data_IF_911066775063
#
_entry.id   IF_911066775063
#
_cell.length_a   1.000
_cell.length_b   1.000
_cell.length_c   1.000
_cell.angle_alpha   90.00
_cell.angle_beta   90.00
_cell.angle_gamma   90.00
#
_symmetry.space_group_name_H-M   'P 1'
#
loop_
_entity.id
_entity.type
_entity.pdbx_description
1 polymer ?
#
# COMPACT_ATOMS: atom_id res chain seq x y z
N UNK A 1 -4.96 -33.20 21.18
CA UNK A 1 -5.64 -32.90 20.14
C UNK A 1 -5.58 -31.72 19.63
N UNK A 2 -4.74 -30.96 18.76
CA UNK A 2 -5.29 -29.90 18.41
C UNK A 2 -5.40 -30.00 17.41
N UNK A 3 -6.66 -29.07 16.68
CA UNK A 3 -7.19 -28.67 15.69
C UNK A 3 -6.88 -26.58 15.37
N UNK A 4 -6.15 -27.56 14.03
CA UNK A 4 -5.59 -26.30 12.98
C UNK A 4 -6.56 -25.71 12.49
N UNK A 5 -7.12 -24.49 12.53
CA UNK A 5 -8.29 -23.90 11.62
C UNK A 5 -6.67 -23.29 10.71
N UNK A 6 -7.03 -23.53 9.48
CA UNK A 6 -5.92 -22.63 8.73
C UNK A 6 -7.54 -22.16 7.88
N UNK A 7 -7.40 -20.55 7.68
CA UNK A 7 -7.89 -19.92 7.23
C UNK A 7 -7.13 -19.74 6.05
N UNK A 8 -6.72 -20.06 4.65
CA UNK A 8 -6.44 -19.97 4.01
C UNK A 8 -7.38 -18.47 3.16
N UNK A 9 -7.04 -17.65 3.58
CA UNK A 9 -7.77 -16.35 2.27
C UNK A 9 -7.01 -16.21 1.09
N UNK A 10 -7.31 -16.59 0.23
CA UNK A 10 -6.34 -16.38 -1.01
C UNK A 10 -6.82 -15.46 -1.79
N UNK A 11 -5.79 -14.67 -2.10
CA UNK A 11 -5.66 -13.40 -3.02
C UNK A 11 -6.91 -13.20 -4.10
N UNK A 12 -6.91 -14.55 -4.91
CA UNK A 12 -7.77 -14.41 -5.89
C UNK A 12 -9.74 -14.66 -5.11
N UNK A 13 -10.08 -14.37 -4.50
CA UNK A 13 -11.13 -14.63 -4.18
C UNK A 13 -11.76 -12.59 -4.28
N UNK A 14 -10.65 -11.90 -3.35
CA UNK A 14 -10.99 -10.34 -3.65
C UNK A 14 -11.13 -9.84 -5.11
N UNK A 15 -10.27 -10.60 -6.22
CA UNK A 15 -10.52 -10.24 -7.64
C UNK A 15 -12.05 -11.00 -8.01
N UNK A 16 -12.12 -11.83 -7.51
CA UNK A 16 -13.37 -12.38 -7.83
C UNK A 16 -14.79 -11.83 -7.68
N UNK A 17 -14.94 -11.38 -6.53
CA UNK A 17 -16.00 -10.41 -6.12
C UNK A 17 -15.89 -8.69 -6.79
N UNK A 18 -14.96 -8.31 -7.16
CA UNK A 18 -14.95 -7.08 -8.06
C UNK A 18 -15.39 -7.63 -9.45
N UNK A 19 -15.22 -8.67 -9.71
CA UNK A 19 -16.16 -9.17 -11.24
C UNK A 19 -17.72 -9.47 -11.60
N UNK A 20 -17.93 -10.18 -10.09
CA UNK A 20 -19.36 -10.28 -9.86
C UNK A 20 -20.27 -9.07 -9.83
N UNK A 21 -19.58 -8.04 -9.19
CA UNK A 21 -20.54 -6.44 -9.45
C UNK A 21 -20.75 -5.92 -10.66
N UNK A 22 -20.41 -6.63 -12.11
CA UNK A 22 -20.02 -6.22 -13.12
C UNK A 22 -21.34 -5.98 -14.27
N UNK A 23 -21.99 -7.63 -13.27
CA UNK A 23 -23.16 -7.95 -14.44
C UNK A 23 -24.58 -7.15 -14.54
N UNK A 24 -25.04 -6.02 -13.82
CA UNK A 24 -25.80 -5.16 -13.50
C UNK A 24 -25.67 -4.01 -14.28
N UNK A 25 -25.14 -3.62 -15.67
CA UNK A 25 -24.83 -2.14 -15.93
C UNK A 25 -26.14 -1.94 -16.36
N UNK A 26 -26.51 -0.66 -15.97
CA UNK A 26 -27.98 0.07 -16.76
C UNK A 26 -27.58 0.31 -18.19
N UNK A 27 -28.21 0.28 -19.32
CA UNK A 27 -28.12 0.77 -20.86
C UNK A 27 -27.13 2.42 -20.22
N UNK A 28 -26.39 2.11 -21.61
CA UNK A 28 -25.30 3.29 -21.88
C UNK A 28 -26.07 4.76 -21.50
N UNK A 29 -25.85 5.35 -20.78
CA UNK A 29 -26.15 6.89 -20.79
C UNK A 29 -24.55 7.72 -20.79
N UNK A 30 -24.82 7.94 -22.06
CA UNK A 30 -23.52 8.62 -23.03
C UNK A 30 -23.01 10.01 -21.61
N UNK A 31 -21.77 9.26 -21.41
CA UNK A 31 -21.19 10.15 -20.34
C UNK A 31 -20.30 10.84 -21.13
N UNK A 32 -20.98 12.03 -21.14
CA UNK A 32 -20.49 13.58 -21.37
C UNK A 32 -18.96 13.58 -20.65
N UNK A 33 -17.82 14.55 -21.24
CA UNK A 33 -16.81 14.56 -20.73
C UNK A 33 -16.46 14.44 -19.20
N UNK A 34 -15.98 13.99 -18.54
CA UNK A 34 -16.18 14.08 -17.15
C UNK A 34 -15.18 15.60 -17.08
N UNK A 35 -16.15 16.37 -16.47
CA UNK A 35 -15.64 18.10 -15.99
C UNK A 35 -14.30 17.33 -15.45
N UNK A 36 -13.33 17.95 -15.42
CA UNK A 36 -12.00 18.41 -14.81
C UNK A 36 -11.79 18.92 -13.76
N UNK A 37 -12.87 18.42 -12.66
CA UNK A 37 -12.94 19.42 -11.95
C UNK A 37 -11.79 19.09 -10.79
N UNK A 38 -10.16 19.74 -11.00
CA UNK A 38 -9.24 19.73 -10.25
C UNK A 38 -9.31 20.51 -9.25
N UNK A 39 -10.35 21.17 -9.05
CA UNK A 39 -10.21 22.02 -7.51
C UNK A 39 -11.23 21.26 -6.69
N UNK A 40 -11.05 19.75 -7.01
CA UNK A 40 -12.50 18.81 -5.14
C UNK A 40 -11.00 18.87 -4.17
N UNK A 41 -11.53 19.88 -2.97
CA UNK A 41 -10.43 19.32 -1.80
C UNK A 41 -10.27 18.06 -1.24
N UNK A 42 -8.85 17.98 -0.88
CA UNK A 42 -8.17 16.52 -0.95
C UNK A 42 -8.06 15.51 -1.91
N UNK A 43 -8.23 15.84 -3.33
CA UNK A 43 -7.94 14.96 -4.33
C UNK A 43 -6.26 14.77 -4.56
N UNK A 44 -5.54 15.69 -3.98
CA UNK A 44 -3.90 15.72 -3.98
C UNK A 44 -3.62 15.05 -2.61
N UNK A 45 -2.77 14.81 -2.37
CA UNK A 45 -1.61 14.19 -1.44
C UNK A 45 -0.37 14.26 -1.34
N UNK A 46 0.29 15.07 -0.49
CA UNK A 46 1.95 14.38 0.15
C UNK A 46 1.73 13.61 1.26
N UNK A 47 2.50 12.95 1.39
CA UNK A 47 2.87 11.91 2.37
C UNK A 47 4.41 11.67 2.84
N UNK A 48 5.35 11.67 3.86
CA UNK A 48 5.92 11.33 4.27
C UNK A 48 6.43 9.94 5.30
N UNK A 49 6.62 9.02 5.25
CA UNK A 49 7.02 7.84 6.36
C UNK A 49 8.37 7.40 6.36
N UNK A 50 8.74 6.54 8.00
CA UNK A 50 9.60 5.56 7.96
C UNK A 50 9.48 4.78 8.75
N UNK A 51 10.75 3.79 9.13
CA UNK A 51 10.61 2.78 9.55
C UNK A 51 11.25 1.53 9.51
N UNK A 52 11.58 0.34 10.48
CA UNK A 52 12.49 -0.52 10.83
C UNK A 52 12.29 -1.38 9.73
N UNK A 53 12.97 -1.95 8.77
CA UNK A 53 12.79 -3.52 8.03
C UNK A 53 12.32 -4.45 9.04
N UNK A 54 11.90 -6.05 9.01
CA UNK A 54 11.34 -6.76 9.57
C UNK A 54 11.34 -8.66 8.54
N UNK A 55 12.10 -8.90 9.09
CA UNK A 55 11.89 -10.52 8.44
C UNK A 55 10.74 -11.22 8.25
N UNK A 56 9.85 -10.45 9.15
CA UNK A 56 8.91 -11.57 9.17
C UNK A 56 7.78 -11.65 8.22
N UNK A 57 7.20 -12.70 8.13
CA UNK A 57 6.13 -12.61 6.97
C UNK A 57 4.58 -11.54 7.17
N UNK A 58 4.13 -11.45 5.58
CA UNK A 58 3.29 -10.52 5.92
C UNK A 58 2.09 -10.72 7.04
N UNK A 59 1.30 -11.88 7.11
CA UNK A 59 0.65 -12.56 7.94
C UNK A 59 0.81 -12.41 9.38
N UNK A 60 2.43 -12.91 9.53
CA UNK A 60 2.37 -12.58 11.06
C UNK A 60 3.07 -11.16 11.56
N UNK A 61 2.97 -9.58 10.71
CA UNK A 61 3.22 -8.70 10.72
C UNK A 61 1.84 -8.18 10.98
N UNK A 62 0.40 -8.66 10.48
CA UNK A 62 -0.77 -8.28 10.99
C UNK A 62 -1.33 -8.69 12.28
N UNK A 63 -0.24 -9.98 12.12
CA UNK A 63 -0.61 -10.26 14.12
C UNK A 63 -0.20 -9.63 14.82
N UNK A 64 1.00 -8.35 14.91
CA UNK A 64 1.86 -7.84 15.18
C UNK A 64 2.95 -8.58 16.21
N UNK A 65 3.38 -9.84 15.14
CA UNK A 65 4.57 -10.56 15.39
C UNK A 65 5.87 -9.93 14.68
N UNK A 66 6.35 -8.98 15.36
CA UNK A 66 7.42 -8.63 14.50
C UNK A 66 8.83 -8.55 14.75
N UNK A 67 9.86 -9.24 13.93
CA UNK A 67 11.08 -9.08 14.15
C UNK A 67 12.10 -7.93 13.33
N UNK A 68 12.20 -6.65 14.61
CA UNK A 68 12.65 -5.84 13.87
C UNK A 68 14.34 -5.87 13.53
N UNK A 69 15.05 -5.60 12.46
CA UNK A 69 16.14 -5.24 12.29
C UNK A 69 16.93 -4.24 11.95
N UNK A 70 18.16 -3.89 12.18
CA UNK A 70 18.40 -2.30 12.32
C UNK A 70 19.39 -2.01 10.68
N UNK A 71 17.98 -1.87 10.01
CA UNK A 71 17.87 -1.07 8.59
C UNK A 71 16.77 -0.62 8.53
N UNK A 72 16.78 0.27 7.88
CA UNK A 72 15.61 1.62 7.58
C UNK A 72 15.04 1.91 6.36
N UNK A 73 14.21 2.59 6.41
CA UNK A 73 13.70 3.21 5.27
C UNK A 73 12.75 4.59 5.41
N UNK A 74 13.32 5.67 4.53
CA UNK A 74 12.19 6.48 4.64
C UNK A 74 11.94 7.17 3.05
N UNK A 75 10.73 7.29 2.83
CA UNK A 75 9.88 7.98 1.74
C UNK A 75 9.08 9.32 1.77
N UNK A 76 9.22 9.78 0.56
CA UNK A 76 8.47 10.60 0.19
C UNK A 76 7.89 10.44 -0.84
N UNK A 77 6.52 10.93 -0.82
CA UNK A 77 5.07 10.21 -1.71
C UNK A 77 4.07 11.46 -1.94
N UNK A 78 3.94 11.30 -3.35
CA UNK A 78 2.90 12.23 -3.83
C UNK A 78 1.99 11.04 -4.48
N UNK A 79 0.22 11.45 -4.17
CA UNK A 79 -0.46 10.66 -4.31
C UNK A 79 -2.11 11.58 -4.80
N UNK A 80 -2.61 11.20 -5.57
CA UNK A 80 -4.01 11.50 -6.42
C UNK A 80 -5.07 10.66 -5.99
N UNK A 81 -6.07 11.13 -5.58
CA UNK A 81 -7.49 10.86 -6.00
C UNK A 81 -7.74 10.45 -7.06
N UNK A 82 -8.21 8.97 -7.50
CA UNK A 82 -8.51 8.72 -9.47
C UNK A 82 -10.42 8.86 -9.10
N UNK A 83 -11.59 7.85 -8.79
CA UNK A 83 -12.28 7.68 -8.69
C UNK A 83 -12.94 7.14 -7.66
N UNK A 84 -14.06 7.66 -6.94
CA UNK A 84 -15.08 7.29 -5.92
C UNK A 84 -15.97 6.03 -6.10
N UNK A 85 -16.14 4.54 -5.21
CA UNK A 85 -17.32 3.80 -5.38
C UNK A 85 -17.88 3.87 -4.16
N UNK A 86 -19.14 5.23 -4.56
CA UNK A 86 -19.98 5.65 -3.74
C UNK A 86 -19.21 6.66 -1.99
N UNK A 87 -19.35 6.09 -1.23
CA UNK A 87 -18.59 6.66 0.24
C UNK A 87 -17.61 5.99 0.67
N UNK A 88 -16.92 4.48 0.38
CA UNK A 88 -16.75 3.31 1.50
C UNK A 88 -15.18 3.17 0.56
N UNK A 89 -15.17 3.34 -0.54
CA UNK A 89 -14.43 2.98 -1.63
C UNK A 89 -13.64 3.79 -2.48
N UNK A 90 -12.42 3.82 -2.62
CA UNK A 90 -11.86 5.29 -3.79
C UNK A 90 -10.63 4.46 -4.38
N UNK A 91 -10.35 4.64 -5.58
CA UNK A 91 -8.71 4.39 -6.15
C UNK A 91 -8.03 5.65 -5.72
N UNK A 92 -6.55 5.69 -5.96
CA UNK A 92 -5.58 6.29 -6.01
C UNK A 92 -4.39 5.56 -6.43
N UNK A 93 -3.52 6.98 -7.00
CA UNK A 93 -2.93 6.31 -7.64
C UNK A 93 -1.67 7.36 -6.55
N UNK A 94 -0.42 6.50 -6.26
CA UNK A 94 0.81 6.86 -5.78
C UNK A 94 1.85 6.70 -6.46
N UNK A 95 2.93 8.24 -6.50
CA UNK A 95 4.02 7.73 -7.04
C UNK A 95 5.44 8.04 -5.75
N UNK A 96 6.50 7.46 -5.28
CA UNK A 96 7.41 7.93 -4.00
C UNK A 96 8.55 7.64 -4.47
N UNK A 97 9.77 8.10 -3.67
CA UNK A 97 10.78 8.10 -3.72
C UNK A 97 11.40 7.74 -2.28
N UNK A 98 12.38 6.98 -2.11
CA UNK A 98 12.44 6.05 -0.69
C UNK A 98 14.01 5.96 -0.64
N UNK A 99 14.52 6.32 0.21
CA UNK A 99 15.83 6.47 0.53
C UNK A 99 15.75 5.01 1.81
N UNK A 100 16.94 3.75 1.44
CA UNK A 100 17.28 2.77 2.96
C UNK A 100 18.91 3.39 3.03
N UNK A 101 18.47 2.78 4.21
CA UNK A 101 19.92 2.74 5.38
C UNK A 101 20.20 1.56 6.50
N UNK A 102 21.42 1.26 6.90
CA UNK A 102 21.91 0.63 7.72
C UNK A 102 22.34 -0.46 7.03
N UNK A 103 21.72 -2.08 7.08
CA UNK A 103 22.25 -2.74 5.87
C UNK A 103 22.01 -3.08 4.79
N UNK A 104 21.42 -2.17 4.30
CA UNK A 104 21.60 -1.72 2.89
C UNK A 104 22.02 -0.27 2.83
N UNK A 105 22.44 0.15 1.45
CA UNK A 105 22.24 1.60 1.13
C UNK A 105 21.79 2.12 -0.36
N UNK A 106 20.64 1.74 -0.95
CA UNK A 106 20.44 2.53 -1.80
C UNK A 106 18.63 3.42 -2.12
N UNK A 107 18.64 3.95 -3.12
CA UNK A 107 17.37 5.02 -3.96
C UNK A 107 16.72 3.56 -3.70
N UNK A 108 15.43 4.18 -4.31
CA UNK A 108 14.00 3.28 -4.89
C UNK A 108 13.19 4.10 -5.26
N UNK A 109 12.21 4.05 -6.26
CA UNK A 109 10.98 4.95 -7.14
C UNK A 109 10.40 3.76 -7.00
N UNK A 110 9.26 4.17 -7.10
CA UNK A 110 7.77 3.37 -6.63
C UNK A 110 6.88 4.01 -7.10
N UNK A 111 5.71 3.60 -7.95
CA UNK A 111 4.21 3.67 -8.48
C UNK A 111 3.35 2.89 -7.89
N UNK A 112 2.06 2.86 -7.43
CA UNK A 112 1.05 2.32 -7.28
C UNK A 112 -0.25 2.62 -7.10
N UNK A 113 -0.90 1.75 -7.68
CA UNK A 113 -2.60 2.35 -7.96
C UNK A 113 -3.15 1.53 -6.28
N UNK A 114 -3.60 2.11 -5.41
CA UNK A 114 -4.22 1.89 -4.54
C UNK A 114 -5.81 1.52 -4.44
N UNK A 115 -6.21 0.52 -3.76
CA UNK A 115 -7.78 0.67 -3.01
C UNK A 115 -7.77 0.96 -1.78
N UNK A 116 -8.53 1.91 -1.38
CA UNK A 116 -8.59 2.55 -0.54
C UNK A 116 -10.26 2.11 0.05
N UNK A 117 -9.94 1.92 1.40
CA UNK A 117 -11.51 1.32 2.39
C UNK A 117 -11.85 2.33 2.95
N UNK A 118 -12.77 2.73 3.38
CA UNK A 118 -13.82 3.65 4.53
C UNK A 118 -14.82 3.54 4.70
N UNK A 119 -15.26 4.31 5.66
CA UNK A 119 -16.83 3.94 6.49
C UNK A 119 -16.46 3.23 7.47
N UNK A 120 -15.82 2.76 8.56
CA UNK A 120 -16.15 2.41 9.89
C UNK A 120 -17.03 2.45 10.80
N UNK A 121 -17.56 1.65 11.37
CA UNK A 121 -18.45 1.97 12.66
C UNK A 121 -18.04 2.77 13.37
N UNK A 122 -17.11 2.91 13.79
CA UNK A 122 -16.11 3.86 14.76
C UNK A 122 -15.71 5.11 14.05
N UNK A 123 -16.13 5.68 12.69
CA UNK A 123 -15.81 6.89 12.45
C UNK A 123 -15.92 8.03 13.07
N UNK A 124 -17.02 8.20 13.67
CA UNK A 124 -17.43 9.60 14.42
C UNK A 124 -16.77 9.71 15.59
N UNK A 125 -15.82 8.50 16.18
CA UNK A 125 -14.57 8.88 17.08
C UNK A 125 -13.51 9.34 16.72
N UNK A 126 -12.96 7.77 15.24
CA UNK A 126 -12.00 8.36 14.87
C UNK A 126 -11.73 7.50 13.07
N UNK A 127 -11.60 8.37 12.49
CA UNK A 127 -11.62 8.45 10.83
C UNK A 127 -10.57 7.38 10.70
N UNK A 128 -11.28 6.64 10.41
CA UNK A 128 -10.46 5.61 9.63
C UNK A 128 -10.40 4.69 8.56
N UNK A 129 -8.87 4.30 7.63
CA UNK A 129 -9.19 3.70 6.38
C UNK A 129 -8.01 2.57 6.20
N UNK A 130 -8.20 1.65 5.29
CA UNK A 130 -7.60 0.52 4.80
C UNK A 130 -7.02 0.93 3.60
N UNK A 131 -6.04 0.56 2.85
CA UNK A 131 -5.66 0.77 1.69
C UNK A 131 -4.58 -0.69 1.26
N UNK A 132 -4.87 -1.23 0.38
CA UNK A 132 -4.24 -2.56 -0.31
C UNK A 132 -3.86 -1.54 -2.10
N UNK A 133 -2.19 -1.40 -2.22
CA UNK A 133 -1.53 -1.30 -3.74
C UNK A 133 -0.73 -1.99 -4.10
N UNK A 134 -0.92 -1.85 -5.61
CA UNK A 134 0.22 -2.70 -6.30
C UNK A 134 0.89 -2.34 -7.43
N UNK A 135 2.04 -1.57 -7.61
CA UNK A 135 2.94 -1.31 -8.95
C UNK A 135 4.17 -1.10 -8.93
N UNK A 136 4.97 -0.69 -9.84
CA UNK A 136 6.45 -1.14 -9.88
C UNK A 136 7.26 -0.34 -8.90
N UNK A 137 8.48 -1.18 -8.52
CA UNK A 137 9.56 -0.78 -7.55
C UNK A 137 10.82 -1.02 -8.43
N UNK A 138 11.44 0.38 -8.02
CA UNK A 138 12.75 0.32 -9.01
C UNK A 138 14.36 0.75 -8.05
N UNK A 139 14.66 -0.44 -7.69
CA UNK A 139 15.74 -0.18 -6.78
C UNK A 139 17.06 0.23 -7.78
N UNK A 140 17.80 1.71 -7.39
CA UNK A 140 18.59 2.42 -8.10
C UNK A 140 19.87 1.86 -8.12
N UNK A 141 20.13 1.07 -6.64
CA UNK A 141 21.60 -0.17 -6.89
C UNK A 141 20.98 -1.39 -5.91
N UNK A 142 21.62 -2.66 -6.40
CA UNK A 142 21.26 -3.76 -5.98
C UNK A 142 20.95 -3.50 -4.31
N UNK A 143 19.48 -4.28 -3.64
CA UNK A 143 19.45 -4.34 -2.43
C UNK A 143 20.60 -5.49 -1.87
N UNK A 144 21.29 -5.22 -0.77
CA UNK A 144 22.48 -5.64 -0.29
C UNK A 144 21.57 -6.93 0.72
N UNK A 145 20.77 -6.13 1.48
CA UNK A 145 20.01 -6.99 2.48
C UNK A 145 18.99 -8.04 1.46
N UNK A 146 18.33 -8.05 0.56
CA UNK A 146 17.52 -8.99 -0.04
C UNK A 146 18.45 -10.09 -0.93
N UNK A 147 20.13 -9.59 -1.31
CA UNK A 147 20.68 -10.56 -1.98
C UNK A 147 21.16 -11.10 -0.43
N UNK A 148 21.59 -10.51 0.68
CA UNK A 148 22.07 -11.62 1.61
C UNK A 148 21.19 -12.27 2.33
N UNK A 149 19.91 -12.16 1.81
CA UNK A 149 18.22 -13.75 2.13
C UNK A 149 18.62 -14.64 1.64
N UNK A 150 18.70 -14.44 0.46
CA UNK A 150 17.88 -14.66 -1.01
C UNK A 150 19.31 -15.68 -1.56
N UNK A 151 20.14 -15.25 -1.47
CA UNK A 151 21.57 -15.20 -2.48
C UNK A 151 21.51 -14.25 -4.21
N UNK A 152 19.74 -14.10 -4.53
CA UNK A 152 19.69 -13.35 -5.20
C UNK A 152 18.96 -12.24 -5.01
N UNK A 153 18.52 -10.90 -5.72
CA UNK A 153 18.27 -9.55 -5.70
C UNK A 153 18.11 -9.36 -7.19
N UNK A 154 17.26 -8.53 -6.83
CA UNK A 154 16.51 -8.44 -8.37
C UNK A 154 16.03 -6.24 -7.53
N UNK A 155 16.32 -5.25 -9.00
CA UNK A 155 16.34 -4.27 -8.67
C UNK A 155 15.05 -4.09 -9.36
N UNK A 156 14.26 -4.74 -10.02
CA UNK A 156 13.22 -4.60 -10.53
C UNK A 156 11.76 -5.68 -10.06
N UNK A 157 11.01 -4.96 -9.03
CA UNK A 157 10.27 -6.21 -8.25
C UNK A 157 8.79 -5.28 -8.24
N UNK A 158 7.44 -5.68 -7.55
CA UNK A 158 6.34 -4.96 -7.18
C UNK A 158 6.35 -4.65 -5.65
N UNK A 159 5.69 -3.34 -6.03
CA UNK A 159 5.56 -2.47 -4.75
C UNK A 159 3.88 -2.52 -4.49
N UNK A 160 3.86 -3.02 -3.32
CA UNK A 160 2.65 -3.70 -2.69
C UNK A 160 2.62 -2.94 -1.31
N UNK A 161 1.96 -2.08 -1.10
CA UNK A 161 1.75 -1.00 -0.03
C UNK A 161 0.57 -1.84 0.71
N UNK A 162 0.52 -1.92 2.11
CA UNK A 162 -0.56 -2.30 2.77
C UNK A 162 -0.62 -1.02 3.85
N UNK A 163 -1.85 -0.48 4.35
CA UNK A 163 -1.86 0.92 4.92
C UNK A 163 -3.13 1.27 5.56
N UNK A 164 -3.03 1.41 7.26
CA UNK A 164 -4.09 1.74 8.16
C UNK A 164 -3.91 3.21 8.53
N UNK A 165 -4.75 3.69 8.26
CA UNK A 165 -4.65 5.38 8.62
C UNK A 165 -5.53 5.70 9.88
N UNK A 166 -5.15 6.70 10.74
CA UNK A 166 -6.19 7.26 11.59
C UNK A 166 -6.47 8.82 11.46
N UNK A 167 -7.21 9.29 11.77
CA UNK A 167 -6.88 10.83 12.24
C UNK A 167 -8.63 11.14 12.85
N UNK A 168 -8.64 12.22 13.55
CA UNK A 168 -9.80 12.82 14.51
C UNK A 168 -10.70 13.18 13.23
N UNK A 169 -11.68 13.13 13.84
CA UNK A 169 -13.00 13.10 12.67
C UNK A 169 -13.07 13.87 12.39
N UNK A 170 -12.97 15.07 12.59
CA UNK A 170 -13.09 16.84 11.90
C UNK A 170 -12.14 17.17 11.12
N UNK A 171 -11.07 16.22 11.06
CA UNK A 171 -9.62 16.29 10.17
C UNK A 171 -9.84 15.65 8.87
N UNK A 172 -10.00 16.82 7.58
CA UNK A 172 -10.17 16.48 6.50
C UNK A 172 -8.66 16.70 5.68
N UNK A 173 -7.61 17.81 6.41
CA UNK A 173 -6.61 17.51 5.47
C UNK A 173 -5.54 16.94 6.10
N UNK A 174 -5.24 16.05 7.00
CA UNK A 174 -4.43 15.10 7.38
C UNK A 174 -4.53 13.97 7.87
N UNK A 175 -3.74 12.76 7.85
CA UNK A 175 -4.33 11.91 8.72
C UNK A 175 -2.82 11.01 9.00
N UNK A 176 -2.24 10.19 10.63
CA UNK A 176 -1.24 9.46 10.61
C UNK A 176 -1.80 8.09 9.76
N UNK A 177 -0.17 7.31 9.41
CA UNK A 177 -1.19 5.85 8.72
C UNK A 177 0.32 5.21 9.60
N UNK A 178 -0.12 4.02 9.62
CA UNK A 178 1.15 3.01 9.38
C UNK A 178 1.15 2.09 7.92
N UNK A 179 2.09 1.84 7.59
CA UNK A 179 2.64 1.12 6.48
C UNK A 179 3.63 -0.03 6.31
N UNK A 180 2.53 -0.74 6.14
CA UNK A 180 4.13 -1.69 5.48
C UNK A 180 4.64 -1.47 3.67
N UNK A 181 5.69 -1.18 4.13
CA UNK A 181 6.34 -1.02 2.62
C UNK A 181 6.91 -2.41 1.92
N UNK A 182 6.29 -3.40 1.01
CA UNK A 182 6.70 -4.62 1.20
C UNK A 182 6.89 -4.32 -0.67
N UNK A 183 8.53 -5.24 -1.21
CA UNK A 183 8.80 -5.66 -2.39
C UNK A 183 8.51 -7.33 -2.09
N UNK A 184 8.02 -7.58 -3.85
CA UNK A 184 7.73 -8.74 -3.91
C UNK A 184 8.21 -8.97 -5.40
N UNK A 185 8.56 -10.70 -5.86
CA UNK A 185 8.81 -10.79 -6.99
C UNK A 185 7.41 -11.52 -7.58
N UNK A 186 6.53 -11.23 -7.09
CA UNK A 186 4.71 -12.03 -6.69
C UNK A 186 5.19 -13.04 -7.31
N UNK A 187 5.57 -14.05 -6.86
CA UNK A 187 5.55 -15.82 -7.10
C UNK A 187 6.02 -15.90 -8.29
N UNK A 188 7.38 -15.29 -8.99
CA UNK A 188 8.41 -15.47 -9.93
C UNK A 188 7.37 -14.39 -11.25
N UNK A 189 6.10 -14.02 -10.85
CA UNK A 189 5.53 -13.68 -12.34
C UNK A 189 6.29 -11.96 -12.26
N UNK A 190 6.95 -11.07 -11.69
CA UNK A 190 7.87 -10.38 -11.83
C UNK A 190 9.96 -10.48 -11.67
N UNK A 191 9.92 -11.28 -10.77
CA UNK A 191 11.25 -12.19 -10.43
C UNK A 191 10.92 -13.29 -9.40
N UNK A 192 11.75 -13.68 -9.70
CA UNK A 192 12.37 -14.93 -9.11
C UNK A 192 12.89 -14.56 -7.06
N UNK A 193 13.24 -13.53 -7.39
CA UNK A 193 13.71 -12.87 -6.31
C UNK A 193 13.08 -12.80 -5.43
N UNK A 194 13.05 -12.62 -3.89
CA UNK A 194 12.53 -12.08 -2.86
C UNK A 194 12.71 -11.28 -2.60
N UNK A 195 11.49 -10.03 -2.22
CA UNK A 195 11.68 -8.46 -1.69
C UNK A 195 12.06 -8.67 -0.48
N UNK A 196 11.55 -7.31 0.43
CA UNK A 196 11.43 -6.96 1.76
C UNK A 196 10.76 -6.13 2.27
N UNK A 197 10.37 -6.66 3.19
CA UNK A 197 9.17 -5.98 4.00
C UNK A 197 9.92 -4.60 5.23
N UNK A 198 9.15 -3.41 5.10
CA UNK A 198 9.56 -2.39 6.13
C UNK A 198 7.84 -2.21 6.62
N UNK A 199 7.88 -1.68 8.10
CA UNK A 199 7.08 -1.22 9.00
C UNK A 199 7.18 0.19 9.32
N UNK A 200 6.67 0.54 8.76
CA UNK A 200 7.07 2.12 8.82
C UNK A 200 5.41 2.99 9.57
N UNK A 201 5.52 4.13 10.25
CA UNK A 201 4.94 5.26 10.57
C UNK A 201 5.01 6.65 9.59
N UNK A 202 4.00 7.39 9.22
CA UNK A 202 4.10 8.26 8.25
C UNK A 202 2.78 9.09 9.06
N UNK A 203 2.77 10.64 8.10
CA UNK A 203 1.88 11.62 8.23
C UNK A 203 1.55 11.70 6.77
N UNK A 204 0.41 11.91 6.30
CA UNK A 204 -0.12 12.35 5.14
C UNK A 204 -1.26 13.72 4.94
N UNK A 205 -0.82 14.56 4.03
CA UNK A 205 -1.22 16.57 3.88
C UNK A 205 -2.44 15.85 2.74
N UNK A 206 -3.52 16.35 2.91
CA UNK A 206 -4.04 16.21 1.35
C UNK A 206 -4.65 18.01 1.22
N UNK A 207 -4.83 18.47 0.11
CA UNK A 207 -5.31 19.15 -0.86
C UNK A 207 -5.85 19.07 -1.93
#
# INVERSE_FOLDING_TARGET
MRVAFSIGLSLLGIAGLALSAAETLPSRETYGPIPDNESEPGKWSIATYAGPVTYTRFNEIVRLQTDFRSSYVAALAAGRKLTAHGELAQWEIEGQVARHWGKQDHSEINAALLLRWKGFPWDDYLRTSIALGIGPSIALATPALEKGRHGEASRRLAFMPFEITAAPPDSQNWEIFTRVHHRSGVFGVVSDSSGSNFVTGGLRVRF
#
